data_IF_546792375066
#
_entry.id   IF_546792375066
#
_cell.length_a   1.000
_cell.length_b   1.000
_cell.length_c   1.000
_cell.angle_alpha   90.00
_cell.angle_beta   90.00
_cell.angle_gamma   90.00
#
_symmetry.space_group_name_H-M   'P 1'
#
loop_
_entity.id
_entity.type
_entity.pdbx_description
1 polymer ?
#
# COMPACT_ATOMS: atom_id res chain seq x y z
N UNK A 1 7.05 -6.72 10.93
CA UNK A 1 8.58 -5.84 10.45
C UNK A 1 8.09 -4.30 10.10
N UNK A 2 8.25 -3.73 10.83
CA UNK A 2 8.19 -2.14 10.56
C UNK A 2 8.35 -1.66 9.19
N UNK A 3 7.93 -1.20 8.50
CA UNK A 3 8.76 -0.51 7.46
C UNK A 3 8.81 0.47 7.82
N UNK A 4 10.62 0.59 8.02
CA UNK A 4 11.03 1.92 8.57
C UNK A 4 11.18 2.69 7.54
N UNK A 5 10.31 3.56 7.58
CA UNK A 5 10.13 4.94 6.68
C UNK A 5 11.95 5.70 6.55
N UNK A 6 12.10 5.72 7.83
CA UNK A 6 14.12 5.81 7.61
C UNK A 6 15.16 5.01 6.99
N UNK A 7 14.74 4.20 6.06
CA UNK A 7 15.56 3.15 5.73
C UNK A 7 15.35 3.76 3.84
N UNK A 8 14.36 4.53 3.59
CA UNK A 8 13.97 4.60 2.60
C UNK A 8 13.90 6.74 2.24
N UNK A 9 14.79 7.32 2.63
CA UNK A 9 14.98 8.64 2.61
C UNK A 9 13.87 9.28 1.45
N UNK A 10 13.51 10.42 2.74
CA UNK A 10 12.35 11.10 1.47
C UNK A 10 12.34 11.36 -0.27
N UNK A 11 13.87 11.80 -0.07
CA UNK A 11 13.91 12.02 -1.37
C UNK A 11 13.90 10.43 -2.58
N UNK A 12 14.13 9.25 -1.51
CA UNK A 12 13.61 8.18 -2.94
C UNK A 12 12.44 7.27 -2.82
N UNK A 13 11.07 8.38 -2.48
CA UNK A 13 10.00 8.01 -2.63
C UNK A 13 9.53 8.52 -4.01
N UNK A 14 10.03 9.77 -4.64
CA UNK A 14 9.92 10.34 -5.66
C UNK A 14 9.73 9.38 -6.96
N UNK A 15 8.54 9.72 -7.18
CA UNK A 15 8.92 8.56 -8.72
C UNK A 15 8.01 7.53 -8.35
N UNK A 16 7.82 7.30 -7.12
CA UNK A 16 7.43 5.21 -6.93
C UNK A 16 5.89 5.02 -6.91
N UNK A 17 6.22 4.00 -7.27
CA UNK A 17 4.40 3.25 -7.17
C UNK A 17 4.81 2.57 -5.92
N UNK A 18 3.50 3.02 -5.03
CA UNK A 18 3.39 2.54 -3.80
C UNK A 18 2.01 1.26 -3.65
N UNK A 19 2.41 0.41 -3.03
CA UNK A 19 0.82 -0.24 -2.26
C UNK A 19 0.85 -0.66 -1.18
N UNK A 20 0.06 -0.47 -0.25
CA UNK A 20 -0.22 -0.22 1.29
C UNK A 20 -1.39 -1.74 1.24
N UNK A 21 -0.46 -2.46 2.01
CA UNK A 21 -1.44 -3.79 2.59
C UNK A 21 -1.88 -3.57 3.79
N UNK A 22 -3.48 -3.72 4.28
CA UNK A 22 -3.98 -3.73 5.82
C UNK A 22 -3.63 -2.33 6.11
N UNK A 23 -4.06 -1.12 5.22
CA UNK A 23 -3.94 -0.05 5.17
C UNK A 23 -4.66 0.62 6.89
N UNK A 24 -5.67 0.50 7.10
CA UNK A 24 -6.37 0.96 7.71
C UNK A 24 -7.17 2.57 7.62
N UNK A 25 -6.27 3.34 8.30
CA UNK A 25 -6.83 4.30 7.77
C UNK A 25 -5.82 5.38 6.67
N UNK A 26 -4.89 4.56 6.44
CA UNK A 26 -4.24 5.06 5.36
C UNK A 26 -3.29 5.74 5.23
N UNK A 27 -2.99 6.22 6.65
CA UNK A 27 -1.60 7.37 6.79
C UNK A 27 -0.46 6.81 6.31
N UNK A 28 0.09 5.98 6.30
CA UNK A 28 1.59 6.06 5.86
C UNK A 28 1.91 5.87 4.49
N UNK A 29 0.61 5.27 3.66
CA UNK A 29 0.75 5.55 2.40
C UNK A 29 0.52 7.09 1.62
N UNK A 30 -0.37 7.57 2.36
CA UNK A 30 -1.24 9.23 2.29
C UNK A 30 0.44 9.78 2.69
N UNK A 31 1.00 9.25 3.38
CA UNK A 31 2.56 10.00 3.97
C UNK A 31 3.15 9.82 2.36
N UNK A 32 3.02 8.63 1.88
CA UNK A 32 4.20 8.76 0.34
C UNK A 32 3.63 9.36 -0.47
N UNK A 33 2.38 9.45 -0.67
CA UNK A 33 2.08 10.10 -1.88
C UNK A 33 2.34 11.66 -1.05
N UNK A 34 2.11 12.06 -0.42
CA UNK A 34 2.61 13.28 0.08
C UNK A 34 4.08 13.79 -0.21
N UNK A 35 5.34 12.89 -0.10
CA UNK A 35 6.37 12.28 -0.11
C UNK A 35 6.94 12.78 -1.46
N UNK A 36 6.05 12.14 -3.08
CA UNK A 36 5.96 12.41 -3.92
C UNK A 36 5.97 11.33 -5.17
N UNK A 37 5.58 10.17 -3.91
CA UNK A 37 5.19 8.89 -4.86
C UNK A 37 4.33 9.07 -6.27
N UNK A 38 4.55 8.52 -7.13
CA UNK A 38 4.01 8.57 -8.50
C UNK A 38 2.18 8.21 -8.38
N UNK A 39 2.49 7.34 -7.56
CA UNK A 39 0.92 6.12 -7.65
C UNK A 39 1.16 5.90 -6.20
N UNK A 40 0.00 5.87 -5.15
CA UNK A 40 -0.24 5.22 -4.30
C UNK A 40 -1.46 4.46 -4.19
N UNK A 41 -1.77 3.36 -3.85
CA UNK A 41 -2.81 2.52 -3.92
C UNK A 41 -2.82 1.48 -2.07
N UNK A 42 -4.04 2.29 -1.96
CA UNK A 42 -3.85 2.34 -0.34
C UNK A 42 -5.28 0.80 -0.33
N UNK A 43 -4.88 -0.74 -0.10
CA UNK A 43 -5.15 -1.63 0.14
C UNK A 43 -6.07 -2.30 1.59
N UNK A 44 -7.35 -2.62 1.76
CA UNK A 44 -7.75 -3.24 2.55
C UNK A 44 -8.66 -4.08 2.52
N UNK A 45 -9.38 -4.93 3.87
CA UNK A 45 -10.40 -5.52 3.87
C UNK A 45 -12.15 -4.43 3.34
N UNK A 46 -13.18 -4.99 3.01
CA UNK A 46 -13.77 -4.09 2.19
C UNK A 46 -14.79 -3.10 3.13
N UNK A 47 -14.37 -3.22 4.40
CA UNK A 47 -15.22 -2.83 5.94
C UNK A 47 -14.37 -1.07 6.13
N UNK A 48 -13.08 -1.50 5.35
CA UNK A 48 -11.87 0.10 5.81
C UNK A 48 -12.15 0.29 4.83
N UNK A 49 -12.63 0.19 3.44
CA UNK A 49 -12.84 1.23 2.53
C UNK A 49 -13.17 2.83 2.25
N UNK A 50 -15.10 2.31 3.10
CA UNK A 50 -15.09 3.90 3.25
C UNK A 50 -14.17 5.03 4.07
N UNK A 51 -13.31 4.73 5.23
CA UNK A 51 -12.53 5.33 6.03
C UNK A 51 -11.32 5.69 5.04
N UNK A 52 -10.94 4.79 4.44
CA UNK A 52 -9.88 5.00 3.90
C UNK A 52 -10.10 5.93 2.20
N UNK A 53 -11.34 5.95 1.77
CA UNK A 53 -11.71 7.01 0.67
C UNK A 53 -11.94 7.82 0.86
N UNK A 54 -12.71 8.20 2.09
CA UNK A 54 -13.01 9.34 2.93
C UNK A 54 -11.11 10.45 3.42
N UNK A 55 -10.12 9.56 4.04
CA UNK A 55 -9.21 9.50 4.19
C UNK A 55 -8.20 10.18 3.06
N UNK A 56 -8.38 9.43 1.78
CA UNK A 56 -7.80 9.84 0.50
C UNK A 56 -7.86 11.09 0.05
N UNK A 57 -9.70 11.15 -0.05
CA UNK A 57 -9.81 12.05 -0.74
C UNK A 57 -9.39 13.11 0.23
N UNK A 58 -9.65 13.67 1.41
CA UNK A 58 -8.97 14.65 1.92
C UNK A 58 -7.34 15.15 1.98
N UNK A 59 -6.83 14.14 1.66
CA UNK A 59 -5.09 14.13 1.57
C UNK A 59 -4.81 14.66 0.28
N UNK A 60 -5.75 14.30 -0.85
CA UNK A 60 -6.21 14.86 -2.12
C UNK A 60 -6.52 16.16 -2.82
N UNK A 61 -6.85 16.69 -2.20
CA UNK A 61 -7.98 18.50 -2.24
C UNK A 61 -6.30 19.42 -2.80
N UNK A 62 -6.94 19.97 -3.81
CA UNK A 62 -5.91 20.65 -4.67
C UNK A 62 -4.23 20.36 -4.93
N UNK A 63 -4.50 18.46 -5.15
CA UNK A 63 -3.22 18.15 -5.54
C UNK A 63 -3.30 17.51 -6.61
N UNK A 64 -2.14 16.83 -7.52
CA UNK A 64 -2.42 15.98 -8.67
C UNK A 64 -2.08 15.16 -8.53
N UNK A 65 -2.18 14.63 -7.02
CA UNK A 65 -1.45 13.54 -6.46
C UNK A 65 -2.52 12.00 -6.75
N UNK A 66 -2.41 11.21 -6.86
CA UNK A 66 -3.00 9.39 -7.40
C UNK A 66 -2.81 8.63 -6.34
N UNK A 67 -3.77 8.75 -5.54
CA UNK A 67 -4.17 7.55 -4.30
C UNK A 67 -5.69 6.94 -4.78
N UNK A 68 -5.15 5.70 -5.10
CA UNK A 68 -6.29 4.72 -5.73
C UNK A 68 -6.71 3.97 -4.03
N UNK A 69 -7.71 3.57 -4.11
CA UNK A 69 -8.70 2.81 -2.70
C UNK A 69 -9.10 1.57 -3.53
N UNK A 70 -8.92 0.56 -3.22
CA UNK A 70 -9.12 -1.09 -3.57
C UNK A 70 -9.41 -2.11 -2.20
N UNK A 71 -10.30 -2.72 -2.74
CA UNK A 71 -10.26 -4.06 -1.57
C UNK A 71 -9.26 -5.16 -1.79
N UNK A 72 -8.68 -5.61 -0.78
CA UNK A 72 -7.65 -6.67 -0.79
C UNK A 72 -7.92 -7.50 0.25
N UNK A 73 -8.00 -8.85 -0.09
CA UNK A 73 -7.89 -10.18 0.87
C UNK A 73 -6.69 -10.59 1.07
N UNK A 74 -6.01 -11.10 1.48
CA UNK A 74 -4.09 -11.37 1.84
C UNK A 74 -4.64 -12.75 1.37
N UNK A 75 -3.84 -13.54 0.18
CA UNK A 75 -3.77 -15.07 -0.32
C UNK A 75 -4.49 -15.20 -1.47
N UNK A 76 -5.51 -14.15 -1.41
CA UNK A 76 -6.89 -14.37 -2.64
C UNK A 76 -6.44 -13.78 -3.81
N UNK A 77 -6.11 -14.26 -4.64
CA UNK A 77 -6.43 -13.59 -6.48
C UNK A 77 -6.68 -12.13 -6.36
N UNK A 78 -5.88 -10.93 -7.08
CA UNK A 78 -6.13 -9.77 -7.24
C UNK A 78 -5.82 -8.69 -8.30
N UNK A 79 -6.35 -8.19 -9.10
CA UNK A 79 -5.59 -7.57 -10.46
C UNK A 79 -4.67 -7.00 -10.09
N UNK A 80 -4.02 -6.06 -8.60
CA UNK A 80 -3.14 -5.97 -8.56
C UNK A 80 -1.81 -6.76 -8.73
N UNK A 81 -2.01 -7.72 -8.57
CA UNK A 81 -0.71 -8.62 -8.95
C UNK A 81 -0.28 -8.75 -10.59
N UNK A 82 -0.99 -8.13 -11.48
CA UNK A 82 -0.74 -7.99 -12.31
C UNK A 82 -0.24 -6.45 -12.51
N UNK A 83 0.28 -5.86 -11.92
CA UNK A 83 0.91 -4.36 -11.34
C UNK A 83 2.32 -4.30 -11.07
N UNK A 84 3.10 -3.70 -11.14
CA UNK A 84 4.25 -3.19 -10.79
C UNK A 84 4.24 -2.28 -9.82
N UNK A 85 4.94 -2.70 -8.09
CA UNK A 85 5.20 -1.50 -7.37
C UNK A 85 6.59 -1.98 -7.15
N UNK A 86 7.18 -0.76 -6.92
CA UNK A 86 8.55 -0.22 -6.69
C UNK A 86 8.53 -0.60 -4.71
N UNK A 87 7.48 -0.36 -3.80
CA UNK A 87 7.49 -0.54 -2.68
C UNK A 87 6.34 -0.94 -2.21
N UNK A 88 6.48 -2.14 -1.32
CA UNK A 88 4.80 -2.76 -0.76
C UNK A 88 5.29 -2.59 1.09
N UNK A 89 3.81 -1.86 1.11
CA UNK A 89 3.93 -1.09 3.09
C UNK A 89 3.28 -2.35 3.49
N UNK A 90 3.48 -2.48 4.71
CA UNK A 90 2.93 -3.20 5.81
C UNK A 90 2.88 -2.94 6.98
N UNK A 91 2.02 -2.03 7.81
CA UNK A 91 1.85 -0.93 9.05
C UNK A 91 1.46 -1.75 10.09
N UNK A 92 2.14 -2.90 10.70
CA UNK A 92 1.18 -3.26 12.04
C UNK A 92 0.33 -4.03 11.66
N UNK A 93 1.10 -5.29 10.66
CA UNK A 93 0.25 -6.46 9.97
C UNK A 93 0.51 -7.14 10.87
N UNK A 94 1.17 -8.14 11.38
CA UNK A 94 1.77 -9.27 12.04
C UNK A 94 1.63 -9.15 13.50
N UNK A 95 0.11 -9.22 13.78
CA UNK A 95 -0.38 -9.94 14.98
C UNK A 95 -1.26 -10.90 15.40
N UNK A 96 -1.85 -11.01 14.19
CA UNK A 96 -2.40 -12.32 13.90
C UNK A 96 -1.90 -13.66 13.26
N UNK A 97 -1.43 -14.31 14.02
CA UNK A 97 -0.79 -15.73 13.48
C UNK A 97 -0.73 -16.44 11.99
N UNK A 98 -2.86 -16.44 12.17
CA UNK A 98 -3.32 -17.31 11.51
C UNK A 98 -3.29 -16.60 9.71
N UNK A 99 -3.05 -15.00 9.79
CA UNK A 99 -2.91 -14.19 8.76
C UNK A 99 -1.39 -14.53 7.83
N UNK A 100 -0.39 -15.47 8.78
CA UNK A 100 1.25 -14.90 8.05
C UNK A 100 1.50 -15.32 6.65
N UNK A 101 0.54 -16.65 6.43
CA UNK A 101 0.97 -17.09 5.16
C UNK A 101 0.37 -16.61 4.29
N UNK A 102 -0.87 -15.67 4.31
CA UNK A 102 -1.83 -15.21 3.55
C UNK A 102 -1.29 -14.17 3.42
N UNK A 103 -0.77 -13.22 3.92
CA UNK A 103 0.89 -11.87 4.03
C UNK A 103 1.37 -12.21 2.71
N UNK A 104 2.76 -13.33 3.54
CA UNK A 104 3.67 -13.75 2.69
C UNK A 104 3.17 -14.15 1.23
N UNK A 105 1.97 -14.82 1.20
CA UNK A 105 1.55 -14.91 -0.13
C UNK A 105 1.06 -13.73 -1.36
N UNK A 106 0.74 -12.90 -0.42
CA UNK A 106 0.15 -11.82 -1.17
C UNK A 106 1.82 -10.49 -1.27
N UNK A 107 2.47 -10.63 -0.65
CA UNK A 107 3.83 -10.11 -0.88
C UNK A 107 4.47 -10.97 -2.02
N UNK A 108 4.74 -12.17 -2.05
CA UNK A 108 5.49 -12.91 -3.26
C UNK A 108 4.58 -12.17 -4.50
N UNK A 109 3.60 -12.57 -4.35
CA UNK A 109 2.62 -12.42 -5.61
C UNK A 109 2.90 -10.59 -6.24
N UNK A 110 3.11 -9.79 -5.42
CA UNK A 110 3.26 -8.46 -5.52
C UNK A 110 4.83 -8.06 -6.07
N UNK A 111 5.92 -8.83 -5.44
CA UNK A 111 7.05 -9.16 -5.51
C UNK A 111 7.76 -9.26 -7.07
N UNK A 112 6.57 -10.39 -7.41
CA UNK A 112 6.90 -11.35 -8.36
C UNK A 112 7.26 -11.00 -9.92
N UNK A 113 7.06 -9.20 -9.93
CA UNK A 113 7.15 -8.47 -10.69
C UNK A 113 8.54 -7.48 -11.46
N UNK A 114 9.10 -7.72 -10.53
CA UNK A 114 10.77 -7.38 -10.32
C UNK A 114 11.73 -8.84 -10.57
N UNK A 115 11.64 -9.55 -11.04
CA UNK A 115 12.32 -10.67 -11.41
C UNK A 115 12.60 -11.53 -12.75
N UNK A 116 13.26 -10.31 -13.14
CA UNK A 116 14.14 -10.94 -14.54
C UNK A 116 15.53 -11.09 -14.01
#
# INVERSE_FOLDING_TARGET
VVAHLDAIGSSALRGMRCVELGAGTGVCGIACSMLGASRVVLTDLPDALPLLRTNAARACTGSSKRIDVCALHWGEPSSLCDETFDVALCVDCVYQPACYASLVATLRQLGAAHSI
#
